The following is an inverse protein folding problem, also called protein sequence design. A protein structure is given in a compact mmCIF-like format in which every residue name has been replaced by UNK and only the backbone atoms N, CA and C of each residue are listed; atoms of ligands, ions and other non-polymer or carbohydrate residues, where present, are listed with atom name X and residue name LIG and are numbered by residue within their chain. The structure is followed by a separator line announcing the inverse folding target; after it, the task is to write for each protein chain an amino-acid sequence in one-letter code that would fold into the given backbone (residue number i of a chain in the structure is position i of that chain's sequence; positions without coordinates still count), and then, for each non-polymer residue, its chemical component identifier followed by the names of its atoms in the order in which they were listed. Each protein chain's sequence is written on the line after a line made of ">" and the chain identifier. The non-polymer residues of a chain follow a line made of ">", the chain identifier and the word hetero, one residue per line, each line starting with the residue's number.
data_IF_663602065476
#
_entry.id   IF_663602065476
#
_cell.length_a   1.000
_cell.length_b   1.000
_cell.length_c   1.000
_cell.angle_alpha   90.00
_cell.angle_beta   90.00
_cell.angle_gamma   90.00
#
_symmetry.space_group_name_H-M   'P 1'
#
loop_
_entity.id
_entity.type
_entity.pdbx_description
1 polymer ?
#
# COMPACT_ATOMS: atom_id res chain seq x y z
N UNK A 1 -16.38 -7.54 20.82
CA UNK A 1 -15.64 -6.81 20.40
C UNK A 1 -14.36 -6.96 20.22
N UNK A 2 -14.15 -7.38 18.65
CA UNK A 2 -12.80 -8.95 18.44
C UNK A 2 -12.94 -7.78 16.69
N UNK A 3 -13.61 -7.09 16.19
CA UNK A 3 -13.68 -6.41 14.82
C UNK A 3 -12.68 -5.18 14.80
N UNK A 4 -12.37 -4.46 15.61
CA UNK A 4 -11.74 -3.09 15.83
C UNK A 4 -10.16 -3.09 15.55
N UNK A 5 -9.89 -4.06 16.45
CA UNK A 5 -8.14 -4.91 16.60
C UNK A 5 -7.92 -5.29 15.57
N UNK A 6 -8.94 -5.68 14.85
CA UNK A 6 -8.25 -6.60 13.31
C UNK A 6 -7.93 -5.20 12.05
N UNK A 7 -9.12 -4.60 12.18
CA UNK A 7 -8.88 -3.16 11.32
C UNK A 7 -7.72 -2.45 11.60
N UNK A 8 -7.23 -1.87 12.98
CA UNK A 8 -5.96 -1.69 12.76
C UNK A 8 -4.51 -1.68 12.57
N UNK A 9 -4.85 -3.46 12.80
CA UNK A 9 -3.97 -4.17 12.14
C UNK A 9 -3.62 -4.29 11.01
N UNK A 10 -4.84 -4.49 9.95
CA UNK A 10 -4.80 -4.79 8.65
C UNK A 10 -4.41 -3.36 8.11
N UNK A 11 -4.88 -2.61 8.43
CA UNK A 11 -4.21 -0.60 7.84
C UNK A 11 -2.71 -0.67 8.49
N UNK A 12 -1.88 -1.30 9.54
CA UNK A 12 -0.76 -0.98 9.30
C UNK A 12 -0.17 -1.56 8.27
N UNK A 13 -0.75 -3.40 8.27
CA UNK A 13 0.28 -4.04 7.25
C UNK A 13 -0.35 -3.82 5.93
N UNK A 14 -1.07 -2.78 5.55
CA UNK A 14 -1.68 -2.24 4.28
C UNK A 14 -0.26 -1.17 4.12
N UNK A 15 -0.43 -0.30 4.96
CA UNK A 15 0.95 0.77 4.99
C UNK A 15 2.33 0.37 4.79
N UNK A 16 2.43 -0.71 5.82
CA UNK A 16 3.92 -1.32 5.52
C UNK A 16 3.84 -2.06 4.23
N UNK A 17 3.03 -2.76 3.47
CA UNK A 17 3.45 -3.41 2.07
C UNK A 17 3.55 -2.11 1.06
N UNK A 18 2.32 -1.01 0.94
CA UNK A 18 2.73 0.38 0.18
C UNK A 18 4.22 0.83 0.16
N UNK A 19 4.52 0.98 1.60
CA UNK A 19 5.98 1.50 1.59
C UNK A 19 6.55 0.36 1.21
N UNK A 20 6.78 -0.67 1.40
CA UNK A 20 7.88 -1.37 0.50
C UNK A 20 7.77 -1.52 -0.86
N UNK A 21 6.48 -1.31 -1.19
CA UNK A 21 6.37 -0.86 -2.62
C UNK A 21 7.15 0.32 -3.58
N UNK A 22 6.73 1.33 -2.99
CA UNK A 22 7.55 2.87 -3.14
C UNK A 22 8.30 2.97 -3.12
N UNK A 23 9.41 2.35 -2.26
CA UNK A 23 10.95 1.97 -1.87
C UNK A 23 11.20 1.20 -3.32
N UNK A 24 10.79 -0.04 -3.51
CA UNK A 24 10.84 -0.69 -5.17
C UNK A 24 10.79 0.06 -6.44
N UNK A 25 9.52 0.54 -6.53
CA UNK A 25 9.77 1.49 -7.53
C UNK A 25 11.25 3.09 -7.68
N UNK A 26 11.88 3.05 -6.48
CA UNK A 26 13.08 3.93 -6.55
C UNK A 26 14.23 2.99 -6.93
N UNK A 27 14.22 1.82 -6.70
CA UNK A 27 15.25 0.65 -7.47
C UNK A 27 15.78 1.31 -8.21
N UNK A 28 17.08 1.40 -8.90
CA UNK A 28 17.58 1.76 -9.95
C UNK A 28 17.71 0.76 -11.57
N UNK A 29 16.73 -0.54 -11.34
CA UNK A 29 16.45 -1.28 -12.28
C UNK A 29 15.37 -1.70 -12.65
N UNK A 30 13.68 -0.80 -11.90
CA UNK A 30 12.69 -1.29 -12.53
C UNK A 30 12.11 -0.71 -13.55
N UNK A 31 11.66 -1.74 -14.51
CA UNK A 31 11.36 -1.62 -15.88
C UNK A 31 9.92 -1.35 -15.52
N UNK A 32 9.56 -0.73 -16.60
CA UNK A 32 8.31 -0.43 -16.92
C UNK A 32 7.12 -1.09 -16.71
N UNK A 33 7.27 -2.41 -17.23
CA UNK A 33 6.20 -3.51 -16.56
C UNK A 33 6.40 -4.17 -15.04
N UNK A 34 7.33 -3.91 -14.54
CA UNK A 34 7.94 -3.92 -12.91
C UNK A 34 6.77 -2.73 -12.21
N UNK A 35 6.83 -1.62 -12.94
CA UNK A 35 6.36 -0.07 -12.60
C UNK A 35 5.26 -0.52 -12.14
N UNK A 36 4.54 -0.79 -13.29
CA UNK A 36 2.97 -0.86 -13.38
C UNK A 36 2.85 -1.71 -12.66
N UNK A 37 3.16 -3.09 -12.29
CA UNK A 37 2.77 -4.11 -12.07
C UNK A 37 2.65 -3.76 -10.13
N UNK A 38 3.75 -2.54 -9.66
CA UNK A 38 4.21 -2.18 -8.42
C UNK A 38 2.80 -1.18 -7.90
N UNK A 39 2.85 -0.32 -9.01
CA UNK A 39 1.75 1.19 -8.65
C UNK A 39 0.08 0.08 -8.85
N UNK A 40 0.20 -0.94 -9.52
CA UNK A 40 -1.55 -1.24 -9.31
C UNK A 40 -1.50 -1.94 -8.16
N UNK A 41 -0.36 -2.97 -7.74
CA UNK A 41 -0.59 -3.20 -5.68
C UNK A 41 -0.51 -1.88 -5.02
N UNK A 42 0.03 -0.71 -5.23
CA UNK A 42 -0.16 0.16 -3.89
C UNK A 42 -1.49 0.87 -4.43
N UNK A 43 -2.23 1.24 -5.73
CA UNK A 43 -3.75 1.46 -5.70
C UNK A 43 -4.51 0.18 -5.24
N UNK A 44 -4.53 -1.13 -4.75
CA UNK A 44 -4.97 -2.08 -4.34
C UNK A 44 -5.48 -1.84 -3.02
N UNK A 45 -3.98 -1.51 -2.55
CA UNK A 45 -4.09 -1.63 -1.16
C UNK A 45 -4.56 -0.11 -0.80
N UNK A 46 -4.37 1.10 -1.67
CA UNK A 46 -5.14 2.50 -0.97
C UNK A 46 -6.93 1.94 -0.90
N UNK A 47 -7.21 1.17 -2.35
CA UNK A 47 -8.98 1.02 -1.99
C UNK A 47 -8.97 -0.06 -1.05
N UNK A 48 -8.40 -0.57 -0.45
CA UNK A 48 -8.57 -1.34 0.65
C UNK A 48 -8.57 -0.38 2.03
N UNK A 49 -7.58 0.14 2.41
CA UNK A 49 -7.81 0.99 3.14
C UNK A 49 -8.92 2.38 3.33
N UNK A 50 -9.48 2.42 2.43
CA UNK A 50 -10.00 3.33 1.96
C UNK A 50 -11.89 2.58 2.43
N UNK A 51 -12.15 1.45 2.18
CA UNK A 51 -13.02 0.84 2.23
C UNK A 51 -13.19 0.76 3.43
N UNK A 52 -11.90 0.12 4.78
CA UNK A 52 -12.10 0.39 5.98
C UNK A 52 -12.17 1.65 6.51
N UNK A 53 -12.09 2.36 5.91
CA UNK A 53 -12.24 4.25 6.73
C UNK A 53 -11.19 4.98 6.87
N UNK A 54 -9.88 4.37 6.11
CA UNK A 54 -8.61 4.77 6.24
C UNK A 54 -8.11 5.69 5.39
N UNK A 55 -7.28 6.59 5.60
CA UNK A 55 -6.39 7.11 4.49
C UNK A 55 -5.50 6.38 3.57
N UNK A 56 -5.80 6.55 2.44
CA UNK A 56 -5.01 6.16 0.98
C UNK A 56 -3.81 6.82 1.48
N UNK A 57 -2.37 6.21 1.57
CA UNK A 57 -0.71 6.83 1.16
C UNK A 57 -0.59 6.86 -0.48
N UNK A 58 0.44 7.72 -0.17
CA UNK A 58 1.20 8.21 -1.26
C UNK A 58 2.84 7.76 -1.03
N UNK A 59 3.26 7.35 -2.19
CA UNK A 59 4.58 7.56 -2.32
C UNK A 59 5.61 8.53 -1.78
N UNK A 60 4.79 9.58 -1.84
CA UNK A 60 5.61 11.05 -1.63
C UNK A 60 5.51 10.89 -0.16
N UNK A 61 6.90 11.25 0.65
CA UNK A 61 6.91 12.15 1.66
C UNK A 61 6.53 13.66 1.53
#
# INVERSE_FOLDING_TARGET
>A
MLETFNETSIASYLRTMIKENCQRLNEENVDEKMTAKIEGKIEAYNEFLERFGFKAESCKE
#
